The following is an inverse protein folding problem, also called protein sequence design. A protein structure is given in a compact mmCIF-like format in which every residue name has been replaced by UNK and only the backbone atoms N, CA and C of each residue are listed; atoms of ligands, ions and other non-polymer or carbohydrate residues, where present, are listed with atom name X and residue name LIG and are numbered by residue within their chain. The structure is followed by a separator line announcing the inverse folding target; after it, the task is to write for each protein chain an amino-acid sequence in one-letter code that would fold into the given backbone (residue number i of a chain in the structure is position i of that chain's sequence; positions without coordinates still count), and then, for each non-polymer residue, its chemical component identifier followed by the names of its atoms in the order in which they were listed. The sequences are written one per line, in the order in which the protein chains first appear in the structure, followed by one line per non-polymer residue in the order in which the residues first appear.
data_IF_030100446318
#
_entry.id   IF_030100446318
#
_cell.length_a   1.000
_cell.length_b   1.000
_cell.length_c   1.000
_cell.angle_alpha   90.00
_cell.angle_beta   90.00
_cell.angle_gamma   90.00
#
_symmetry.space_group_name_H-M   'P 1'
#
loop_
_entity.id
_entity.type
_entity.pdbx_description
1 polymer ?
#
# COMPACT_ATOMS: atom_id res chain seq x y z
N UNK A 1 -31.34 30.54 42.10
CA UNK A 1 -30.74 28.93 42.65
C UNK A 1 -32.03 28.33 42.69
N UNK A 2 -31.23 26.84 42.20
CA UNK A 2 -32.20 25.62 41.91
C UNK A 2 -32.01 24.55 42.93
N UNK A 3 -31.84 24.73 44.13
CA UNK A 3 -31.79 24.03 45.44
C UNK A 3 -30.61 23.01 45.55
N UNK A 4 -29.84 22.75 46.89
CA UNK A 4 -29.23 22.40 46.71
C UNK A 4 -28.69 20.71 46.51
N UNK A 5 -29.61 20.31 45.42
CA UNK A 5 -29.58 18.82 44.82
C UNK A 5 -28.70 19.54 43.20
N UNK A 6 -28.80 20.47 43.17
CA UNK A 6 -28.59 20.58 41.47
C UNK A 6 -27.34 21.69 40.94
N UNK A 7 -26.96 22.51 41.74
CA UNK A 7 -25.60 23.34 42.01
C UNK A 7 -26.00 24.55 41.27
N UNK A 8 -25.30 25.17 40.72
CA UNK A 8 -24.97 26.77 40.40
C UNK A 8 -25.27 26.55 38.95
N UNK A 9 -26.52 26.45 37.90
CA UNK A 9 -26.61 26.87 36.98
C UNK A 9 -26.52 28.27 36.82
N UNK A 10 -25.25 28.72 35.17
CA UNK A 10 -25.06 30.26 35.00
C UNK A 10 -26.11 30.62 34.60
N UNK A 11 -26.82 31.99 34.49
CA UNK A 11 -28.15 32.60 34.16
C UNK A 11 -27.32 33.44 33.25
N UNK A 12 -26.06 33.84 32.66
CA UNK A 12 -25.53 34.40 31.58
C UNK A 12 -25.41 33.33 30.34
N UNK A 13 -25.38 33.98 29.01
CA UNK A 13 -25.13 33.21 27.75
C UNK A 13 -24.18 33.54 27.56
N UNK A 14 -23.42 34.50 28.14
CA UNK A 14 -22.15 35.55 27.85
C UNK A 14 -20.77 34.72 27.76
N UNK A 15 -20.95 33.20 28.08
CA UNK A 15 -19.64 32.70 28.55
C UNK A 15 -20.34 31.16 27.78
N UNK A 16 -20.58 31.09 26.89
CA UNK A 16 -21.14 29.74 26.11
C UNK A 16 -19.87 30.22 24.87
N UNK A 17 -18.88 29.64 25.44
CA UNK A 17 -17.82 29.10 24.26
C UNK A 17 -17.85 28.29 23.82
N UNK A 18 -19.08 28.18 22.39
CA UNK A 18 -19.01 26.85 21.49
C UNK A 18 -17.77 26.16 21.88
N UNK A 19 -18.06 25.05 22.35
CA UNK A 19 -16.91 24.19 22.83
C UNK A 19 -16.69 23.91 21.44
N UNK A 20 -15.40 23.95 20.71
CA UNK A 20 -15.49 23.52 19.18
C UNK A 20 -15.05 22.16 19.94
N UNK A 21 -16.04 20.68 18.78
CA UNK A 21 -16.07 19.52 19.18
C UNK A 21 -14.53 19.20 19.23
N UNK A 22 -13.79 18.38 20.34
CA UNK A 22 -12.87 18.19 20.65
C UNK A 22 -12.64 16.93 19.18
N UNK A 23 -11.48 17.21 18.74
CA UNK A 23 -10.70 15.78 17.71
C UNK A 23 -10.54 14.88 18.33
N UNK A 24 -11.05 13.87 18.01
CA UNK A 24 -10.64 12.15 18.59
C UNK A 24 -9.85 11.46 18.13
N UNK A 25 -9.07 10.61 18.86
CA UNK A 25 -7.92 9.99 18.41
C UNK A 25 -7.79 8.82 17.55
N UNK A 26 -7.45 8.84 16.01
CA UNK A 26 -8.12 7.92 15.17
C UNK A 26 -5.96 7.00 15.03
N UNK A 27 -6.38 5.81 14.63
CA UNK A 27 -4.76 4.92 14.13
C UNK A 27 -5.35 4.62 12.69
N UNK A 28 -3.90 4.89 11.70
CA UNK A 28 -4.36 4.32 10.57
C UNK A 28 -3.41 2.88 9.59
N UNK A 29 -3.67 2.54 8.72
CA UNK A 29 -2.61 1.83 7.89
C UNK A 29 -3.36 2.06 6.85
N UNK A 30 -2.43 2.93 5.95
CA UNK A 30 -2.96 3.24 4.30
C UNK A 30 -1.54 1.96 3.65
N UNK A 31 -1.77 1.44 2.43
CA UNK A 31 -0.96 0.76 2.09
C UNK A 31 -1.09 1.28 0.56
N UNK A 32 -1.00 1.75 -0.46
CA UNK A 32 -0.30 2.15 -2.21
C UNK A 32 -0.40 0.81 -2.70
N UNK A 33 -0.84 1.02 -3.33
CA UNK A 33 -1.24 0.01 -4.82
C UNK A 33 0.68 -0.27 -5.45
N UNK A 34 0.48 -1.72 -5.48
CA UNK A 34 2.05 -2.63 -6.17
C UNK A 34 2.09 -2.18 -7.35
N UNK A 35 3.69 -1.76 -7.84
CA UNK A 35 4.11 -2.21 -9.42
C UNK A 35 3.66 -3.01 -10.11
N UNK A 36 3.66 -3.04 -11.87
CA UNK A 36 3.99 -4.29 -12.49
C UNK A 36 5.23 -4.48 -12.55
N UNK A 37 5.31 -6.16 -13.08
CA UNK A 37 6.98 -6.29 -13.07
C UNK A 37 7.12 -5.95 -14.79
N UNK A 38 8.24 -6.29 -14.94
CA UNK A 38 8.91 -5.68 -16.31
C UNK A 38 8.40 -6.98 -16.92
N UNK A 39 8.97 -7.05 -18.35
CA UNK A 39 8.87 -8.08 -19.84
C UNK A 39 10.05 -7.96 -20.24
N UNK A 40 10.49 -9.25 -20.79
CA UNK A 40 12.28 -9.69 -21.51
C UNK A 40 12.87 -9.90 -20.17
N UNK A 41 12.80 -10.89 -19.89
CA UNK A 41 13.70 -11.39 -18.76
C UNK A 41 13.68 -10.39 -17.62
N UNK A 42 12.27 -10.02 -17.40
CA UNK A 42 11.71 -8.58 -16.39
C UNK A 42 11.76 -9.34 -15.00
N UNK A 43 12.50 -8.05 -14.56
CA UNK A 43 12.37 -7.88 -12.80
C UNK A 43 10.92 -7.78 -12.36
N UNK A 44 10.89 -7.88 -11.15
CA UNK A 44 9.65 -8.02 -10.16
C UNK A 44 9.68 -6.79 -9.58
N UNK A 45 8.07 -6.31 -9.41
CA UNK A 45 7.73 -4.95 -9.13
C UNK A 45 7.59 -4.32 -7.75
N UNK A 46 7.86 -2.94 -6.90
CA UNK A 46 8.13 -2.91 -6.13
C UNK A 46 6.62 -3.31 -5.24
N UNK A 47 6.43 -3.42 -3.82
CA UNK A 47 4.93 -3.57 -3.45
C UNK A 47 5.17 -1.72 -3.24
N UNK A 48 3.58 -1.50 -2.84
CA UNK A 48 2.94 0.12 -2.50
C UNK A 48 3.66 -0.04 -1.04
N UNK A 49 3.81 1.70 -0.81
CA UNK A 49 3.77 1.86 0.13
C UNK A 49 3.20 1.34 1.31
N UNK A 50 3.86 1.28 2.71
CA UNK A 50 2.68 0.28 3.81
C UNK A 50 3.62 1.76 5.27
N UNK A 51 2.35 2.47 5.40
CA UNK A 51 2.04 3.79 5.86
C UNK A 51 1.25 3.68 7.15
N UNK A 52 1.84 4.06 8.30
CA UNK A 52 0.91 3.14 9.49
C UNK A 52 1.44 3.94 10.82
N UNK A 53 0.31 4.50 12.25
CA UNK A 53 0.55 5.32 13.08
C UNK A 53 0.28 3.49 14.20
N UNK A 54 -0.22 2.84 13.52
CA UNK A 54 -0.92 1.87 14.80
C UNK A 54 -0.07 1.36 15.83
N UNK A 55 -0.35 1.30 17.25
CA UNK A 55 0.75 1.32 18.80
C UNK A 55 1.62 2.70 18.68
N UNK A 56 1.62 3.12 17.59
CA UNK A 56 2.15 5.29 18.11
C UNK A 56 1.62 5.89 18.42
N UNK A 57 1.89 7.33 17.65
CA UNK A 57 0.80 8.70 18.12
C UNK A 57 0.24 8.40 17.01
N UNK A 58 -1.28 8.73 17.59
CA UNK A 58 -2.84 8.89 16.74
C UNK A 58 -2.83 10.35 16.29
N UNK A 59 -3.44 10.21 14.97
CA UNK A 59 -3.97 11.59 14.30
C UNK A 59 -5.37 11.86 15.06
N UNK A 60 -5.64 13.23 15.45
CA UNK A 60 -6.86 14.23 15.50
C UNK A 60 -7.97 14.38 14.73
N UNK A 61 -8.99 13.24 14.57
CA UNK A 61 -9.68 13.54 13.50
C UNK A 61 -11.15 14.66 14.08
N UNK A 62 -11.40 15.63 13.35
CA UNK A 62 -12.33 16.52 13.86
C UNK A 62 -13.89 15.99 13.52
N UNK A 63 -14.42 16.43 14.25
CA UNK A 63 -16.20 16.08 14.12
C UNK A 63 -16.52 16.71 13.67
N UNK A 64 -17.24 16.08 12.62
CA UNK A 64 -18.40 16.82 11.09
C UNK A 64 -17.38 17.17 9.95
N UNK A 65 -16.19 16.78 10.74
CA UNK A 65 -15.18 16.86 9.12
C UNK A 65 -15.21 16.13 7.82
N UNK A 66 -15.47 15.90 6.82
CA UNK A 66 -14.71 14.74 5.98
C UNK A 66 -13.76 14.71 5.19
N UNK A 67 -13.38 13.24 5.51
CA UNK A 67 -12.13 13.37 5.19
C UNK A 67 -12.28 12.17 4.06
N UNK A 68 -11.26 12.53 2.42
CA UNK A 68 -11.39 11.96 1.49
C UNK A 68 -10.53 10.56 1.23
N UNK A 69 -10.84 9.49 1.25
CA UNK A 69 -9.98 8.46 1.12
C UNK A 69 -9.87 7.89 -0.60
N UNK A 70 -8.40 8.20 -1.12
CA UNK A 70 -8.01 7.56 -2.00
C UNK A 70 -7.28 5.69 -1.45
N UNK A 71 -8.05 4.81 -2.34
CA UNK A 71 -6.98 3.43 -2.69
C UNK A 71 -6.62 3.28 -3.69
N UNK A 72 -5.12 3.61 -3.74
CA UNK A 72 -4.47 3.32 -4.73
C UNK A 72 -4.17 1.72 -5.81
N UNK A 73 -4.67 2.07 -7.11
CA UNK A 73 -4.65 1.07 -8.21
C UNK A 73 -3.15 0.42 -7.99
N UNK A 74 -3.31 -1.17 -8.85
CA UNK A 74 -2.36 -1.56 -9.24
C UNK A 74 -1.44 -0.65 -10.36
N UNK A 75 -0.40 -0.96 -10.57
CA UNK A 75 -0.07 -0.80 -11.75
C UNK A 75 0.04 -1.92 -12.89
N UNK A 76 -0.65 -1.64 -13.72
CA UNK A 76 -1.28 -2.39 -15.52
C UNK A 76 0.01 -3.14 -15.92
N UNK A 77 -0.09 -4.30 -16.15
CA UNK A 77 0.51 -5.43 -16.54
C UNK A 77 1.16 -4.94 -18.15
N UNK A 78 2.54 -5.08 -18.14
CA UNK A 78 3.13 -4.49 -19.34
C UNK A 78 3.54 -5.96 -20.09
N UNK A 79 3.32 -5.72 -21.42
CA UNK A 79 4.33 -6.85 -22.49
C UNK A 79 3.46 -7.50 -23.14
N UNK A 80 3.89 -7.66 -24.88
CA UNK A 80 3.40 -7.97 -25.48
C UNK A 80 4.48 -9.54 -25.90
N UNK A 81 4.01 -10.24 -26.94
CA UNK A 81 4.91 -10.89 -27.39
C UNK A 81 6.00 -10.26 -28.02
N UNK A 82 7.69 -10.72 -27.55
CA UNK A 82 8.62 -10.19 -28.18
C UNK A 82 8.35 -8.74 -27.86
N UNK A 83 8.36 -7.61 -26.72
CA UNK A 83 8.22 -6.59 -26.38
C UNK A 83 8.62 -6.58 -25.26
N UNK A 84 9.54 -5.95 -25.23
CA UNK A 84 10.57 -5.92 -23.45
C UNK A 84 10.26 -4.31 -23.18
N UNK A 85 9.80 -4.11 -22.28
CA UNK A 85 9.04 -2.94 -21.56
C UNK A 85 9.49 -2.66 -19.80
N UNK A 86 9.58 -1.77 -19.36
CA UNK A 86 9.71 -1.23 -17.77
C UNK A 86 8.24 -1.67 -17.15
N UNK A 87 7.64 -1.79 -16.46
CA UNK A 87 6.75 -2.07 -15.31
C UNK A 87 6.16 -1.07 -15.28
N UNK A 88 4.81 -0.37 -15.07
CA UNK A 88 4.06 0.66 -14.66
C UNK A 88 4.04 0.65 -13.16
N UNK A 89 4.10 1.77 -12.86
CA UNK A 89 4.28 2.21 -11.11
C UNK A 89 2.60 1.69 -10.84
N UNK A 90 2.17 1.26 -9.27
CA UNK A 90 1.11 1.65 -8.65
C UNK A 90 1.21 3.10 -7.99
N UNK A 91 -0.90 3.18 -8.19
CA UNK A 91 -1.00 4.29 -7.55
C UNK A 91 -0.48 4.74 -6.00
N UNK A 92 -1.04 5.77 -5.68
CA UNK A 92 -0.79 6.36 -4.45
C UNK A 92 -1.76 5.83 -3.48
N UNK A 93 -2.19 5.43 -2.00
CA UNK A 93 -3.20 5.82 -0.90
C UNK A 93 -3.41 7.18 -0.51
N UNK A 94 -3.89 7.68 -0.38
CA UNK A 94 -4.05 8.79 0.36
C UNK A 94 -5.40 9.12 1.37
N UNK A 95 -5.18 9.52 2.84
CA UNK A 95 -6.12 10.28 3.23
C UNK A 95 -6.03 12.27 3.54
N UNK A 96 -6.87 12.64 3.21
CA UNK A 96 -6.97 13.93 3.20
C UNK A 96 -7.99 14.64 3.66
N UNK A 97 -8.14 15.51 4.69
CA UNK A 97 -9.15 16.60 5.28
C UNK A 97 -8.38 17.04 6.30
N UNK A 98 -9.13 18.08 7.37
CA UNK A 98 -9.16 18.71 7.69
C UNK A 98 -7.91 18.56 8.61
N UNK A 99 -6.66 19.40 8.86
CA UNK A 99 -5.67 18.63 9.87
C UNK A 99 -4.95 17.30 9.25
N UNK A 100 -5.27 16.57 8.77
CA UNK A 100 -5.20 15.10 8.23
C UNK A 100 -4.31 15.80 6.63
N UNK A 101 -3.25 14.97 6.13
CA UNK A 101 -2.76 14.83 4.68
C UNK A 101 -1.64 13.58 5.16
N UNK A 102 -1.96 12.61 4.79
CA UNK A 102 -1.57 10.95 4.10
C UNK A 102 -1.47 10.75 3.02
N UNK A 103 -0.10 10.06 2.80
CA UNK A 103 -0.13 9.92 1.57
C UNK A 103 1.11 8.28 1.55
N UNK A 104 0.45 6.85 1.61
CA UNK A 104 1.41 6.28 0.75
C UNK A 104 1.61 6.15 -0.16
N UNK A 105 3.08 6.18 -0.77
CA UNK A 105 3.63 6.08 -2.25
C UNK A 105 3.22 4.77 -2.71
N UNK A 106 2.76 4.66 -4.09
CA UNK A 106 2.45 3.37 -5.17
C UNK A 106 4.14 3.00 -5.38
N UNK A 107 3.57 1.40 -5.36
CA UNK A 107 5.04 0.51 -5.60
C UNK A 107 5.49 0.79 -7.14
N UNK A 108 7.17 0.63 -7.22
CA UNK A 108 7.83 1.51 -8.30
C UNK A 108 7.47 -0.30 -9.37
N UNK A 109 7.38 -0.08 -10.42
CA UNK A 109 7.35 -0.78 -12.06
C UNK A 109 8.94 -1.41 -11.84
N UNK A 110 8.71 -2.89 -12.09
CA UNK A 110 9.93 -3.92 -12.60
C UNK A 110 10.69 -3.17 -13.96
N UNK A 111 12.04 -3.53 -13.79
CA UNK A 111 12.87 -3.44 -15.04
C UNK A 111 12.97 -4.46 -15.79
N UNK A 112 13.23 -4.22 -17.24
CA UNK A 112 13.22 -4.98 -18.28
C UNK A 112 14.87 -5.44 -18.83
N UNK A 113 15.12 -6.60 -19.65
CA UNK A 113 15.86 -7.08 -19.93
C UNK A 113 15.99 -6.20 -21.81
N UNK A 114 16.34 -5.05 -22.07
CA UNK A 114 16.68 -4.66 -23.66
C UNK A 114 18.03 -4.28 -23.47
N UNK A 115 19.16 -5.09 -24.16
CA UNK A 115 20.41 -5.09 -24.55
C UNK A 115 20.99 -4.17 -23.14
N UNK A 116 22.08 -3.83 -23.60
CA UNK A 116 22.93 -2.69 -22.04
C UNK A 116 22.76 -1.52 -22.51
N UNK A 117 22.44 -0.40 -21.74
CA UNK A 117 21.97 -0.44 -20.15
C UNK A 117 20.59 -1.54 -20.13
N UNK A 118 20.55 -2.29 -19.09
CA UNK A 118 19.15 -2.99 -18.68
C UNK A 118 18.12 -1.71 -18.35
N UNK A 119 16.34 -1.88 -18.48
CA UNK A 119 16.16 -0.72 -17.75
C UNK A 119 16.32 -0.84 -16.03
N UNK A 120 16.14 0.28 -15.34
CA UNK A 120 16.00 0.31 -13.90
C UNK A 120 15.03 -0.11 -13.48
N UNK A 121 14.81 -0.16 -12.43
CA UNK A 121 13.20 -0.75 -11.81
C UNK A 121 12.96 0.99 -11.76
N UNK A 122 11.59 0.82 -10.90
CA UNK A 122 11.16 2.21 -10.87
C UNK A 122 11.13 2.34 -9.60
N UNK A 123 11.16 3.81 -8.75
CA UNK A 123 11.13 3.97 -7.29
C UNK A 123 9.80 4.49 -6.94
N UNK A 124 9.26 3.97 -5.68
CA UNK A 124 7.63 3.97 -5.18
C UNK A 124 8.02 3.80 -3.70
N UNK A 125 6.87 3.70 -3.40
CA UNK A 125 6.51 3.26 -1.86
C UNK A 125 7.86 2.39 -1.38
N UNK A 126 8.13 1.12 -2.44
CA UNK A 126 9.59 0.01 -2.09
C UNK A 126 9.15 0.06 -3.94
N UNK A 127 11.05 0.16 -4.18
CA UNK A 127 11.65 0.34 -5.47
C UNK A 127 11.40 -1.33 -6.42
N UNK A 128 11.19 -1.04 -7.39
CA UNK A 128 10.89 -2.33 -8.60
C UNK A 128 12.25 -2.84 -8.91
N UNK A 129 12.46 -3.83 -8.65
CA UNK A 129 13.62 -5.10 -9.41
C UNK A 129 14.31 -4.33 -10.60
N UNK A 130 15.87 -3.72 -10.80
CA UNK A 130 16.41 -3.69 -11.76
C UNK A 130 16.54 -5.01 -12.71
N UNK A 131 15.96 -4.32 -14.26
CA UNK A 131 16.65 -5.45 -15.34
C UNK A 131 17.91 -6.32 -15.10
N UNK A 132 17.49 -7.71 -15.71
CA UNK A 132 18.74 -8.51 -16.69
C UNK A 132 19.79 -7.28 -17.34
N UNK A 133 21.20 -7.32 -17.04
CA UNK A 133 22.08 -6.85 -17.82
C UNK A 133 22.68 -5.24 -17.35
N UNK A 134 22.28 -4.88 -15.88
CA UNK A 134 23.36 -4.23 -15.28
C UNK A 134 22.04 -3.24 -14.93
N UNK A 135 20.86 -3.58 -14.72
CA UNK A 135 19.82 -2.80 -14.28
C UNK A 135 19.75 -2.32 -12.72
N UNK A 136 20.05 -1.56 -12.24
CA UNK A 136 19.88 -0.76 -10.94
C UNK A 136 18.36 -1.09 -10.41
N UNK A 137 18.06 -1.33 -9.37
CA UNK A 137 16.89 -1.03 -8.27
C UNK A 137 16.36 0.29 -7.98
N UNK A 138 15.55 0.34 -8.30
CA UNK A 138 14.46 1.49 -8.21
C UNK A 138 14.38 1.60 -6.86
N UNK A 139 14.56 2.73 -6.33
CA UNK A 139 14.41 3.01 -4.34
C UNK A 139 13.23 2.93 -3.90
N UNK A 140 13.39 2.21 -2.87
CA UNK A 140 11.90 2.70 -1.98
C UNK A 140 12.06 4.38 -1.20
N UNK A 141 10.56 4.54 -0.59
CA UNK A 141 10.57 5.81 0.23
C UNK A 141 10.54 5.67 1.60
N UNK A 142 11.53 6.27 2.29
CA UNK A 142 11.90 6.15 3.76
C UNK A 142 10.97 6.18 4.84
N UNK A 143 10.83 5.19 5.00
CA UNK A 143 9.51 5.04 6.17
C UNK A 143 8.29 4.28 5.94
N UNK A 144 7.83 3.71 4.58
CA UNK A 144 6.96 3.15 3.40
C UNK A 144 7.74 1.77 3.08
N UNK A 145 8.74 1.86 2.79
CA UNK A 145 8.98 0.49 1.98
C UNK A 145 11.12 0.27 2.06
N UNK A 146 11.17 -0.49 1.00
CA UNK A 146 12.82 -0.69 0.81
C UNK A 146 13.16 -0.47 -0.62
N UNK A 147 14.15 -0.75 -1.22
CA UNK A 147 14.86 -0.78 -2.69
C UNK A 147 14.86 -1.59 -3.16
N UNK A 148 14.40 -2.07 -4.35
CA UNK A 148 14.23 -3.05 -5.37
C UNK A 148 16.11 -3.57 -5.38
N UNK A 149 16.33 -4.98 -5.99
CA UNK A 149 17.74 -5.46 -5.92
C UNK A 149 17.77 -5.22 -7.52
N UNK A 150 19.32 -4.95 -7.85
CA UNK A 150 19.95 -4.90 -8.51
C UNK A 150 20.38 -5.90 -9.99
N UNK A 151 20.28 -5.83 -10.88
CA UNK A 151 20.46 -6.54 -12.05
C UNK A 151 19.75 -7.93 -12.40
N UNK A 152 18.50 -7.81 -12.38
CA UNK A 152 17.59 -9.04 -12.79
C UNK A 152 16.67 -9.10 -11.55
N UNK A 153 16.92 -8.86 -10.25
CA UNK A 153 16.00 -8.89 -9.35
C UNK A 153 14.80 -8.64 -8.99
N UNK A 154 13.87 -9.34 -7.95
CA UNK A 154 12.74 -8.94 -7.49
C UNK A 154 12.65 -7.73 -6.84
N UNK A 155 11.52 -7.01 -7.26
CA UNK A 155 11.20 -5.61 -6.35
C UNK A 155 11.26 -5.59 -4.80
N UNK A 156 11.36 -4.74 -4.15
CA UNK A 156 11.49 -4.41 -2.95
C UNK A 156 10.20 -4.67 -2.04
N UNK A 157 9.81 -4.98 -1.10
CA UNK A 157 8.85 -5.26 -0.45
C UNK A 157 8.63 -3.78 1.34
N UNK A 158 7.78 -4.12 1.79
CA UNK A 158 7.88 -2.90 3.16
C UNK A 158 8.66 -3.57 4.02
N UNK A 159 9.20 -4.94 4.06
CA UNK A 159 9.46 -5.35 5.18
C UNK A 159 11.35 -5.79 5.04
N UNK A 160 11.55 -5.87 3.75
CA UNK A 160 12.90 -6.03 3.33
C UNK A 160 13.05 -5.65 1.78
N UNK A 161 14.30 -5.40 1.30
CA UNK A 161 14.54 -5.07 -0.08
C UNK A 161 14.76 -6.22 -0.97
N UNK A 162 14.19 -6.00 -2.10
CA UNK A 162 14.19 -6.84 -3.43
C UNK A 162 15.88 -7.80 -2.94
N UNK A 163 15.75 -9.04 -3.55
CA UNK A 163 17.08 -9.91 -3.98
C UNK A 163 17.10 -11.04 -5.55
N UNK A 164 17.76 -11.28 -5.75
CA UNK A 164 18.02 -11.79 -6.96
C UNK A 164 17.89 -13.72 -6.44
N UNK A 165 16.97 -14.38 -6.71
CA UNK A 165 15.58 -13.57 -8.09
C UNK A 165 14.64 -12.84 -7.33
N UNK A 166 14.39 -13.31 -5.60
CA UNK A 166 13.09 -13.11 -5.28
C UNK A 166 12.61 -11.37 -4.62
N UNK A 167 11.22 -10.92 -4.58
CA UNK A 167 10.61 -10.02 -4.32
C UNK A 167 11.10 -10.19 -2.58
N UNK A 168 11.26 -8.71 -1.92
CA UNK A 168 11.05 -8.20 -0.36
C UNK A 168 10.10 -8.39 0.28
N UNK A 169 10.03 -9.35 1.66
CA UNK A 169 9.26 -9.18 1.95
C UNK A 169 8.12 -8.63 2.36
N UNK A 170 6.71 -8.09 3.06
CA UNK A 170 6.16 -7.40 3.45
C UNK A 170 5.81 -6.88 4.65
N UNK A 171 5.61 -5.49 5.54
CA UNK A 171 5.32 -5.76 6.96
C UNK A 171 3.81 -6.18 7.27
N UNK A 172 3.89 -6.93 8.98
CA UNK A 172 2.94 -7.68 9.27
C UNK A 172 2.09 -6.18 10.05
N UNK A 173 0.77 -5.82 10.30
CA UNK A 173 0.08 -5.41 11.09
C UNK A 173 -1.31 -5.36 11.45
N UNK A 174 -1.84 -5.36 12.88
CA UNK A 174 -2.70 -5.97 13.68
C UNK A 174 -3.56 -4.87 13.53
N UNK A 175 -3.80 -3.69 12.94
CA UNK A 175 -4.34 -3.11 13.07
C UNK A 175 -6.20 -3.56 13.23
N UNK A 176 -6.84 -4.67 12.48
CA UNK A 176 -7.58 -5.57 12.44
C UNK A 176 -8.39 -6.07 13.22
N UNK A 177 -7.34 -6.22 14.07
CA UNK A 177 -7.24 -7.33 15.32
C UNK A 177 -6.46 -8.70 15.20
N UNK A 178 -5.76 -8.68 14.17
CA UNK A 178 -5.11 -9.73 13.91
C UNK A 178 -4.05 -9.50 13.00
N UNK A 179 -2.73 -10.49 13.48
CA UNK A 179 -1.86 -9.93 12.13
C UNK A 179 -2.01 -9.90 10.71
N UNK A 180 -1.96 -9.10 9.58
CA UNK A 180 -2.07 -9.19 8.61
C UNK A 180 -0.60 -8.56 7.81
N UNK A 181 0.15 -9.57 6.91
CA UNK A 181 0.88 -8.85 6.28
C UNK A 181 0.73 -8.92 5.27
N UNK A 182 1.32 -7.34 4.53
CA UNK A 182 0.71 -6.65 3.22
C UNK A 182 2.39 -5.94 2.61
N UNK A 183 1.93 -5.61 1.50
CA UNK A 183 2.59 -4.93 0.45
C UNK A 183 4.40 -5.61 0.38
N UNK A 184 4.57 -7.04 0.16
CA UNK A 184 5.28 -7.80 -0.47
C UNK A 184 5.69 -7.70 -1.85
N UNK A 185 6.83 -7.38 -2.29
CA UNK A 185 7.34 -7.41 -3.72
C UNK A 185 7.90 -8.50 -4.34
N UNK A 186 7.29 -7.98 -5.87
CA UNK A 186 7.57 -9.41 -6.81
C UNK A 186 8.50 -9.86 -6.78
N UNK A 187 8.85 -11.19 -7.51
CA UNK A 187 9.89 -11.89 -7.79
C UNK A 187 9.88 -11.63 -9.30
N UNK A 188 11.69 -12.00 -9.95
CA UNK A 188 11.80 -11.89 -11.04
C UNK A 188 11.47 -13.18 -11.76
N UNK A 189 11.23 -13.07 -12.84
CA UNK A 189 11.57 -13.95 -14.16
C UNK A 189 12.71 -15.14 -14.38
N UNK A 190 13.04 -16.05 -14.28
CA UNK A 190 14.10 -16.77 -14.38
C UNK A 190 13.58 -17.80 -15.53
N UNK A 191 14.81 -18.03 -16.49
CA UNK A 191 14.85 -18.46 -17.91
C UNK A 191 14.69 -20.00 -17.40
N UNK A 192 14.45 -21.41 -17.99
CA UNK A 192 13.48 -22.31 -18.25
C UNK A 192 15.02 -22.96 -17.52
N UNK A 193 14.31 -24.25 -17.08
CA UNK A 193 15.41 -25.20 -16.01
C UNK A 193 16.08 -24.65 -14.62
N UNK A 194 15.35 -23.36 -14.13
CA UNK A 194 15.82 -22.66 -13.00
C UNK A 194 14.51 -22.42 -12.27
N UNK A 195 14.76 -22.43 -10.78
CA UNK A 195 13.06 -21.87 -10.38
C UNK A 195 13.03 -20.49 -10.15
N UNK A 196 11.56 -19.95 -10.80
CA UNK A 196 11.21 -18.31 -10.88
C UNK A 196 11.11 -18.14 -9.47
N UNK A 197 12.13 -16.44 -9.40
CA UNK A 197 11.63 -15.50 -8.17
C UNK A 197 10.22 -16.04 -7.33
N UNK A 198 10.47 -15.87 -6.12
CA UNK A 198 9.33 -16.73 -5.13
C UNK A 198 8.63 -14.61 -5.68
N UNK A 199 7.09 -14.17 -5.11
CA UNK A 199 6.96 -13.23 -4.61
C UNK A 199 7.01 -13.06 -3.04
N UNK A 200 7.45 -11.82 -2.48
CA UNK A 200 7.44 -11.72 -0.75
C UNK A 200 5.95 -11.76 -0.02
N UNK A 201 6.23 -12.37 0.63
CA UNK A 201 5.13 -12.39 1.45
C UNK A 201 4.20 -11.02 1.80
N UNK A 202 2.95 -11.44 1.91
CA UNK A 202 2.05 -10.14 2.39
C UNK A 202 1.80 -9.47 0.86
N UNK A 203 1.76 -10.28 -0.68
CA UNK A 203 0.95 -10.66 -1.71
C UNK A 203 1.77 -10.27 -2.82
N UNK A 204 3.26 -10.27 -2.44
CA UNK A 204 3.97 -10.16 -3.78
C UNK A 204 4.00 -11.54 -4.46
N UNK A 205 3.85 -11.38 -5.66
CA UNK A 205 3.71 -12.54 -7.10
C UNK A 205 5.08 -12.90 -7.52
N UNK A 206 5.14 -14.26 -7.73
CA UNK A 206 6.28 -15.00 -8.56
C UNK A 206 6.57 -14.32 -10.05
N UNK A 207 7.58 -14.11 -10.40
CA UNK A 207 8.33 -14.28 -11.73
C UNK A 207 7.41 -15.37 -12.34
N UNK A 208 7.06 -15.33 -14.16
CA UNK A 208 6.64 -16.24 -14.98
C UNK A 208 7.89 -17.43 -14.80
N UNK A 209 7.08 -18.60 -14.91
CA UNK A 209 7.85 -19.85 -14.87
C UNK A 209 8.33 -20.41 -16.77
N UNK A 210 7.77 -19.63 -17.58
CA UNK A 210 7.97 -19.84 -19.07
C UNK A 210 8.34 -18.74 -19.55
N UNK A 211 9.08 -18.55 -20.89
CA UNK A 211 9.34 -17.84 -21.34
C UNK A 211 7.63 -16.97 -22.47
N UNK A 212 7.15 -17.67 -22.28
CA UNK A 212 5.89 -17.16 -23.31
C UNK A 212 4.55 -17.12 -21.60
N UNK A 213 4.83 -17.71 -20.31
CA UNK A 213 3.72 -17.58 -19.66
C UNK A 213 3.85 -16.02 -18.93
N UNK A 214 2.90 -15.23 -18.90
CA UNK A 214 2.48 -14.25 -17.74
C UNK A 214 2.69 -14.51 -16.05
N UNK A 215 3.44 -13.61 -15.94
CA UNK A 215 3.60 -13.71 -14.23
C UNK A 215 2.56 -13.58 -13.69
N UNK A 216 2.28 -13.85 -12.31
CA UNK A 216 1.12 -13.66 -11.62
C UNK A 216 1.21 -12.48 -11.40
N UNK A 217 0.27 -11.91 -10.90
CA UNK A 217 -0.49 -10.45 -10.54
C UNK A 217 -0.61 -10.35 -9.01
N UNK A 218 0.19 -9.40 -8.55
CA UNK A 218 0.21 -9.10 -7.16
C UNK A 218 -1.45 -9.09 -6.18
N UNK A 219 -1.42 -9.63 -5.59
CA UNK A 219 -2.71 -10.02 -4.59
C UNK A 219 -3.26 -8.85 -4.59
N UNK A 220 -4.48 -8.69 -4.58
CA UNK A 220 -5.55 -7.10 -4.13
C UNK A 220 -5.69 -6.98 -2.82
N UNK A 221 -5.71 -5.33 -2.65
CA UNK A 221 -6.28 -5.14 -1.38
C UNK A 221 -5.00 -5.58 -0.27
N UNK A 222 -3.81 -5.95 -1.20
CA UNK A 222 -2.43 -5.95 -0.20
C UNK A 222 -1.06 -5.03 -0.71
N UNK A 223 -1.35 -4.22 -1.71
CA UNK A 223 -0.32 -3.44 -2.55
C UNK A 223 0.53 -4.34 -3.01
N UNK A 224 0.71 -5.48 -3.39
CA UNK A 224 1.89 -6.71 -3.65
C UNK A 224 1.95 -5.93 -4.69
N UNK A 225 3.35 -6.28 -5.33
CA UNK A 225 4.64 -5.96 -6.64
C UNK A 225 4.26 -7.12 -7.47
N UNK A 226 3.63 -7.72 -8.72
CA UNK A 226 3.48 -7.91 -9.74
C UNK A 226 4.83 -9.06 -9.56
N UNK A 227 4.85 -9.79 -10.20
CA UNK A 227 6.48 -10.98 -10.87
C UNK A 227 6.84 -10.33 -12.01
N UNK A 228 7.70 -10.19 -12.60
CA UNK A 228 8.63 -10.04 -14.44
C UNK A 228 8.11 -11.18 -14.91
N UNK A 229 8.08 -11.05 -16.22
CA UNK A 229 7.73 -11.73 -17.39
C UNK A 229 9.09 -11.96 -18.00
N UNK A 230 8.55 -12.75 -19.30
CA UNK A 230 9.49 -12.66 -20.36
C UNK A 230 8.65 -12.37 -21.43
N UNK A 231 8.54 -13.36 -22.87
CA UNK A 231 8.20 -13.12 -24.16
C UNK A 231 5.96 -12.68 -23.73
N UNK A 232 5.80 -13.29 -22.30
CA UNK A 232 4.46 -13.30 -22.04
C UNK A 232 4.00 -12.09 -21.65
N UNK A 233 4.96 -11.05 -20.89
CA UNK A 233 4.87 -10.00 -20.43
C UNK A 233 4.46 -10.07 -18.75
N UNK A 234 4.12 -9.27 -18.22
CA UNK A 234 3.62 -9.33 -16.71
C UNK A 234 2.23 -9.45 -15.88
N UNK A 235 2.47 -9.43 -14.70
CA UNK A 235 0.59 -9.44 -13.95
C UNK A 235 0.70 -7.77 -13.52
N UNK A 236 -0.58 -7.43 -13.25
CA UNK A 236 -1.23 -6.30 -13.02
C UNK A 236 -0.22 -6.18 -11.78
N UNK A 237 -0.08 -4.84 -10.64
CA UNK A 237 0.49 -5.26 -9.31
C UNK A 237 -1.35 -4.90 -8.60
N UNK A 238 -0.89 -5.54 -7.19
CA UNK A 238 -2.27 -5.59 -6.68
C UNK A 238 -2.40 -4.03 -5.76
N UNK A 239 -3.85 -4.03 -6.41
CA UNK A 239 -4.30 -2.62 -5.31
C UNK A 239 -4.51 -2.46 -4.00
N UNK A 240 -4.14 -1.22 -3.78
CA UNK A 240 -3.70 -1.08 -1.95
C UNK A 240 -5.14 -0.86 -1.18
N UNK A 241 -5.18 -0.78 0.10
CA UNK A 241 -6.09 -0.75 1.06
C UNK A 241 -5.56 0.63 2.29
N UNK A 242 -6.98 0.89 2.47
CA UNK A 242 -6.63 1.79 3.67
C UNK A 242 -7.56 1.22 4.92
N UNK A 243 -7.26 1.88 5.91
CA UNK A 243 -7.68 1.22 6.90
C UNK A 243 -7.53 2.26 8.24
N UNK A 244 -8.61 3.41 8.98
CA UNK A 244 -9.51 3.55 10.13
C UNK A 244 -9.38 3.10 11.01
N UNK A 245 -8.68 3.13 12.33
CA UNK A 245 -9.10 2.75 13.65
C UNK A 245 -9.31 3.61 15.15
N UNK A 246 -10.73 3.77 15.25
CA UNK A 246 -11.34 4.30 16.17
C UNK A 246 -11.76 4.14 17.07
N UNK A 247 -12.23 4.77 18.34
CA UNK A 247 -12.75 4.34 19.77
C UNK A 247 -14.62 3.67 18.78
N UNK A 248 -15.16 3.12 19.68
CA UNK A 248 -16.39 2.83 19.52
C UNK A 248 -17.10 3.94 19.34
N UNK A 249 -17.51 4.28 20.46
CA UNK A 249 -17.94 5.64 20.81
C UNK A 249 -17.69 7.26 19.79
N UNK A 250 -16.64 6.96 19.14
CA UNK A 250 -16.23 8.05 18.23
C UNK A 250 -16.84 7.62 16.85
N UNK A 251 -17.32 6.69 16.33
CA UNK A 251 -17.46 6.08 14.93
C UNK A 251 -18.83 6.91 14.81
N UNK A 252 -19.06 8.13 13.96
CA UNK A 252 -20.27 8.49 13.24
C UNK A 252 -20.79 7.30 12.77
N UNK A 253 -20.76 6.71 12.20
CA UNK A 253 -21.88 5.99 10.83
C UNK A 253 -21.39 6.57 9.69
N UNK A 254 -20.63 7.39 9.53
CA UNK A 254 -21.07 8.17 8.37
C UNK A 254 -19.68 7.90 7.17
N UNK A 255 -20.04 7.00 5.85
CA UNK A 255 -19.00 6.88 4.89
C UNK A 255 -19.49 6.65 4.15
N UNK A 256 -18.96 6.74 2.61
CA UNK A 256 -19.18 6.01 0.98
C UNK A 256 -17.74 5.55 0.64
N UNK A 257 -18.17 5.10 -0.64
CA UNK A 257 -17.25 4.32 -0.72
C UNK A 257 -17.31 2.41 -0.14
N UNK A 258 -18.47 2.23 0.42
CA UNK A 258 -19.10 1.19 0.88
C UNK A 258 -17.79 0.03 1.97
N UNK A 259 -17.03 0.97 2.85
CA UNK A 259 -15.55 0.07 3.63
C UNK A 259 -16.24 -0.92 4.21
N UNK A 260 -15.78 -1.95 4.75
CA UNK A 260 -15.82 -2.99 5.57
C UNK A 260 -15.96 -2.10 7.15
N UNK A 261 -16.64 -2.41 8.05
CA UNK A 261 -16.93 -2.16 9.08
C UNK A 261 -16.63 -3.02 10.38
N UNK A 262 -15.94 -2.98 10.91
CA UNK A 262 -16.20 -3.95 11.98
C UNK A 262 -15.90 -3.32 13.65
N UNK A 263 -16.33 -3.50 14.24
CA UNK A 263 -17.21 -3.14 15.53
C UNK A 263 -16.07 -4.23 17.11
N UNK A 264 -16.20 -3.23 17.88
CA UNK A 264 -16.19 -4.13 19.41
C UNK A 264 -14.44 -4.80 19.10
N UNK A 265 -13.33 -4.52 17.96
CA UNK A 265 -12.21 -4.91 17.82
C UNK A 265 -11.08 -3.88 18.63
N UNK A 266 -10.95 -5.15 19.90
CA UNK A 266 -10.96 -4.53 21.25
C UNK A 266 -11.07 -2.73 21.57
N UNK A 267 -12.79 -2.74 21.46
CA UNK A 267 -13.29 -1.65 21.70
C UNK A 267 -13.25 -0.66 20.94
N UNK A 268 -12.85 -0.52 19.42
CA UNK A 268 -12.54 0.18 18.52
C UNK A 268 -13.61 -0.62 17.58
N UNK A 269 -13.57 0.32 16.54
CA UNK A 269 -14.48 0.50 15.14
C UNK A 269 -13.23 0.86 14.10
N UNK A 270 -13.20 -0.51 12.99
CA UNK A 270 -12.26 -0.12 12.20
C UNK A 270 -13.24 -0.44 10.91
N UNK A 271 -12.33 0.59 10.17
CA UNK A 271 -13.16 0.64 8.65
C UNK A 271 -11.57 0.16 7.65
N UNK A 272 -12.56 -0.64 6.79
CA UNK A 272 -11.37 -1.35 5.66
C UNK A 272 -11.95 -0.69 4.63
N UNK A 273 -11.22 0.11 3.52
CA UNK A 273 -11.79 0.85 2.52
C UNK A 273 -11.18 -0.47 1.42
N UNK A 274 -11.07 -0.93 0.66
CA UNK A 274 -10.79 -1.45 -0.41
C UNK A 274 -11.17 -0.71 -1.60
N UNK A 275 -11.83 0.33 -1.54
CA UNK A 275 -12.33 0.94 -2.43
C UNK A 275 -11.68 2.43 -1.96
N UNK A 276 -12.23 3.53 -2.81
CA UNK A 276 -12.03 5.02 -2.82
C UNK A 276 -13.38 5.43 -2.45
N UNK A 277 -13.23 6.50 -1.18
CA UNK A 277 -14.63 6.92 -0.65
C UNK A 277 -14.33 8.17 0.11
N UNK A 278 -15.40 8.12 1.45
CA UNK A 278 -14.76 8.87 2.29
C UNK A 278 -15.69 8.55 3.88
N UNK A 279 -14.80 9.08 5.24
CA UNK A 279 -15.08 9.15 5.91
C UNK A 279 -15.73 10.77 7.26
N UNK A 280 -16.58 10.58 7.11
CA UNK A 280 -16.70 11.94 8.03
C UNK A 280 -17.06 11.89 9.53
N UNK A 281 -16.36 12.63 10.26
CA UNK A 281 -15.70 12.51 11.55
C UNK A 281 -16.92 12.89 12.82
#
# INVERSE_FOLDING_TARGET
YSGATQGWIPNSDDDVTFETSQAYDAEYLLVAGGGSGGSGDGAGAGAGGHLTNFGGTAIGLTPSATYTITVGGGGAAVGSPGVKVKGNDGDDSTVLGTGVSLTAVGGGGGGASIGAPGYDGGDGGSGGGGGNSGGTGGSGTVGQGNDGGDNGAGGGGAGAVGTTPNGGAGLSNSITGSAVTRAGGGGRFVAPGSSSGSGGSGGGSSGASSPSGRSGAGSTNTGGGSGGGDNGGSGNGGSGVVILSMADADYSGTTTGSPTVATGVSGKTVLTFNASGSYTA
#
